data_IF_020630571103
#
_entry.id   IF_020630571103
#
_cell.length_a   1.000
_cell.length_b   1.000
_cell.length_c   1.000
_cell.angle_alpha   90.00
_cell.angle_beta   90.00
_cell.angle_gamma   90.00
#
_symmetry.space_group_name_H-M   'P 1'
#
loop_
_entity.id
_entity.type
_entity.pdbx_description
1 polymer ?
#
# COMPACT_ATOMS: atom_id res chain seq x y z
N UNK A 1 -4.26 -23.24 0.26
CA UNK A 1 -3.03 -24.46 0.34
C UNK A 1 -1.93 -24.04 1.46
N UNK A 2 -2.04 -25.21 1.97
CA UNK A 2 -1.08 -25.83 3.65
C UNK A 2 0.48 -24.86 2.87
N UNK A 3 0.71 -24.26 3.81
CA UNK A 3 2.13 -24.19 3.77
C UNK A 3 2.97 -25.01 4.00
N UNK A 4 3.41 -25.96 3.56
CA UNK A 4 4.13 -27.38 3.78
C UNK A 4 5.85 -26.95 4.50
N UNK A 5 5.66 -27.07 5.93
CA UNK A 5 6.92 -26.53 6.34
C UNK A 5 8.05 -27.89 6.37
N UNK A 6 7.87 -28.91 5.57
CA UNK A 6 8.47 -29.75 5.54
C UNK A 6 10.11 -29.30 4.39
N UNK A 7 10.21 -28.50 4.20
CA UNK A 7 11.13 -27.81 3.11
C UNK A 7 12.60 -27.46 3.98
N UNK A 8 12.22 -27.16 5.55
CA UNK A 8 13.30 -26.64 5.99
C UNK A 8 13.94 -27.79 6.79
N UNK A 9 13.86 -28.85 6.73
CA UNK A 9 14.27 -29.76 7.26
C UNK A 9 16.06 -29.82 6.87
N UNK A 10 16.95 -29.66 6.63
CA UNK A 10 18.35 -29.78 5.73
C UNK A 10 19.16 -28.80 6.19
N UNK A 11 19.10 -27.85 7.46
CA UNK A 11 20.29 -27.04 7.91
C UNK A 11 20.63 -26.88 9.71
N UNK A 12 21.16 -27.61 9.85
CA UNK A 12 21.75 -27.92 11.20
C UNK A 12 21.82 -26.47 11.65
N UNK A 13 20.49 -25.98 12.35
CA UNK A 13 20.95 -24.66 13.53
C UNK A 13 19.35 -24.84 14.50
N UNK A 14 19.15 -25.16 15.28
CA UNK A 14 18.00 -25.13 16.13
C UNK A 14 17.59 -23.56 16.42
N UNK A 15 18.49 -22.53 16.32
CA UNK A 15 17.91 -20.88 16.19
C UNK A 15 17.04 -21.03 15.03
N UNK A 16 17.25 -21.19 13.93
CA UNK A 16 16.81 -20.54 12.60
C UNK A 16 15.29 -21.47 12.82
N UNK A 17 15.37 -22.45 13.11
CA UNK A 17 13.52 -23.47 12.84
C UNK A 17 13.12 -22.46 14.42
N UNK A 18 13.36 -21.97 15.21
CA UNK A 18 12.50 -21.51 16.10
C UNK A 18 12.04 -20.10 15.49
N UNK A 19 12.68 -19.10 15.07
CA UNK A 19 12.68 -18.04 13.83
C UNK A 19 11.23 -18.45 13.20
N UNK A 20 11.38 -19.31 11.85
CA UNK A 20 10.55 -19.77 11.28
C UNK A 20 9.35 -20.32 11.45
N UNK A 21 9.52 -21.27 12.84
CA UNK A 21 8.07 -21.20 13.57
C UNK A 21 7.44 -20.29 14.22
N UNK A 22 8.15 -18.73 14.66
CA UNK A 22 7.01 -18.19 15.20
C UNK A 22 7.06 -17.07 13.79
N UNK A 23 7.29 -17.34 13.11
CA UNK A 23 7.10 -16.30 11.58
C UNK A 23 5.70 -16.94 11.51
N UNK A 24 5.58 -18.14 11.07
CA UNK A 24 4.05 -19.41 10.88
C UNK A 24 3.16 -18.95 11.63
N UNK A 25 3.31 -18.62 12.87
CA UNK A 25 2.57 -18.76 13.87
C UNK A 25 1.79 -17.00 13.68
N UNK A 26 2.71 -16.18 13.81
CA UNK A 26 2.56 -14.80 13.68
C UNK A 26 1.48 -14.58 12.11
N UNK A 27 1.65 -15.23 10.80
CA UNK A 27 0.85 -15.44 10.14
C UNK A 27 -0.39 -15.71 9.57
N UNK A 28 -0.17 -16.97 10.80
CA UNK A 28 -1.33 -17.82 10.98
C UNK A 28 -2.62 -16.50 11.73
N UNK A 29 -2.06 -15.73 13.06
CA UNK A 29 -3.01 -15.36 13.63
C UNK A 29 -3.21 -13.74 12.57
N UNK A 30 -2.29 -13.40 12.00
CA UNK A 30 -2.68 -12.61 10.84
C UNK A 30 -3.80 -12.58 10.22
N UNK A 31 -4.41 -14.11 9.93
CA UNK A 31 -5.22 -13.92 9.05
C UNK A 31 -6.47 -14.21 10.02
N UNK A 32 -6.25 -14.29 11.39
CA UNK A 32 -7.74 -14.70 12.09
C UNK A 32 -7.24 -13.49 12.71
N UNK A 33 -8.33 -12.35 12.58
CA UNK A 33 -8.49 -10.60 13.42
C UNK A 33 -9.10 -11.00 14.88
N UNK A 34 -10.12 -12.06 14.89
CA UNK A 34 -10.98 -12.30 15.64
C UNK A 34 -9.75 -12.99 16.54
N UNK A 35 -8.96 -13.73 16.91
CA UNK A 35 -7.97 -14.64 17.59
C UNK A 35 -8.24 -15.66 17.46
N UNK A 36 -7.16 -16.84 18.30
CA UNK A 36 -7.07 -18.11 17.75
C UNK A 36 -7.16 -18.55 19.20
N UNK A 37 -7.43 -19.89 19.63
CA UNK A 37 -6.51 -21.07 20.63
C UNK A 37 -5.40 -21.50 20.15
N UNK A 38 -4.67 -21.98 21.62
CA UNK A 38 -3.10 -22.33 21.11
C UNK A 38 -3.99 -23.90 20.31
N UNK A 39 -5.01 -24.58 20.32
CA UNK A 39 -5.03 -25.71 20.27
C UNK A 39 -5.15 -25.32 18.24
N UNK A 40 -5.83 -24.64 18.02
CA UNK A 40 -6.00 -24.00 16.62
C UNK A 40 -5.03 -23.61 15.79
N UNK A 41 -3.89 -22.97 16.58
CA UNK A 41 -2.88 -22.57 15.97
C UNK A 41 -1.67 -23.83 15.36
N UNK A 42 -2.13 -24.61 16.95
CA UNK A 42 -0.84 -25.76 16.72
C UNK A 42 -1.24 -26.63 15.16
N UNK A 43 -2.87 -27.05 15.45
CA UNK A 43 -2.87 -27.82 13.98
C UNK A 43 -2.63 -26.83 12.68
N UNK A 44 -3.37 -25.45 12.83
CA UNK A 44 -2.77 -24.75 11.50
C UNK A 44 -1.26 -24.98 10.99
N UNK A 45 -0.41 -24.70 12.54
CA UNK A 45 1.28 -24.53 11.61
C UNK A 45 1.69 -26.01 11.81
N UNK A 46 0.82 -27.28 12.16
CA UNK A 46 1.47 -28.55 12.23
C UNK A 46 2.29 -28.74 12.96
N UNK A 47 2.41 -28.11 14.19
CA UNK A 47 3.46 -27.80 15.64
C UNK A 47 2.67 -28.73 17.22
N UNK A 48 3.11 -29.46 17.50
CA UNK A 48 3.26 -30.04 18.80
C UNK A 48 2.41 -28.94 20.00
N UNK A 49 1.24 -29.44 20.44
CA UNK A 49 0.59 -28.01 21.19
C UNK A 49 1.41 -27.13 22.36
N UNK A 50 2.34 -28.34 22.61
CA UNK A 50 3.88 -27.76 23.83
C UNK A 50 4.59 -26.74 22.71
N UNK A 51 5.18 -27.10 21.85
CA UNK A 51 6.05 -26.10 21.04
C UNK A 51 5.46 -24.99 20.97
N UNK A 52 4.14 -24.63 20.46
CA UNK A 52 3.49 -23.32 20.33
C UNK A 52 2.96 -23.05 21.19
N UNK A 53 2.84 -23.15 22.65
CA UNK A 53 2.68 -22.21 23.77
C UNK A 53 3.91 -22.11 24.43
N UNK A 54 5.34 -22.63 23.90
CA UNK A 54 6.76 -21.99 24.27
C UNK A 54 6.79 -20.33 23.54
N UNK A 55 6.45 -20.90 22.14
CA UNK A 55 6.70 -20.01 21.19
C UNK A 55 5.53 -18.82 21.36
N UNK A 56 4.46 -19.09 21.83
CA UNK A 56 3.46 -17.65 22.14
C UNK A 56 3.68 -16.83 23.33
N UNK A 57 4.43 -17.56 24.31
CA UNK A 57 4.86 -17.28 25.75
C UNK A 57 6.30 -16.42 25.25
N UNK A 58 6.86 -16.77 24.51
CA UNK A 58 8.42 -16.06 24.25
C UNK A 58 7.44 -14.29 23.28
N UNK A 59 6.70 -14.90 22.15
CA UNK A 59 6.29 -13.70 21.05
C UNK A 59 5.10 -12.81 21.93
N UNK A 60 4.36 -13.20 23.24
CA UNK A 60 4.24 -12.13 23.93
C UNK A 60 4.55 -11.70 24.82
N UNK A 61 5.92 -12.07 25.74
CA UNK A 61 6.93 -11.25 26.38
C UNK A 61 7.57 -10.35 25.57
N UNK A 62 7.46 -10.77 24.34
CA UNK A 62 7.67 -9.79 23.08
C UNK A 62 6.83 -8.54 23.14
N UNK A 63 5.38 -8.76 23.38
CA UNK A 63 4.52 -7.89 22.93
C UNK A 63 4.11 -8.21 21.08
N UNK A 64 4.41 -9.10 20.27
CA UNK A 64 4.22 -9.57 19.25
C UNK A 64 2.90 -10.22 19.13
N UNK A 65 2.58 -10.72 20.17
CA UNK A 65 1.42 -11.45 20.59
C UNK A 65 1.06 -11.23 21.70
N UNK A 66 -0.60 -10.71 22.11
CA UNK A 66 -1.43 -10.47 23.41
C UNK A 66 -2.32 -12.06 23.18
N UNK A 67 -2.42 -12.26 24.71
CA UNK A 67 -3.95 -12.80 25.18
C UNK A 67 -5.32 -11.51 24.86
N UNK A 68 -6.39 -12.12 24.47
CA UNK A 68 -7.46 -11.45 24.22
C UNK A 68 -8.57 -11.45 25.47
N UNK A 69 -8.33 -12.98 26.37
CA UNK A 69 -9.26 -13.34 27.42
C UNK A 69 -10.16 -14.24 26.58
N UNK A 70 -11.30 -14.13 26.79
CA UNK A 70 -12.38 -15.54 25.13
C UNK A 70 -12.25 -15.12 23.95
N UNK A 71 -11.45 -13.82 23.48
CA UNK A 71 -11.22 -14.05 22.52
C UNK A 71 -9.83 -14.29 21.85
N UNK A 72 -9.43 -15.63 22.76
CA UNK A 72 -8.31 -16.18 22.31
C UNK A 72 -6.67 -15.03 21.85
N UNK A 73 -6.03 -15.95 21.17
CA UNK A 73 -4.71 -15.25 21.06
C UNK A 73 -4.68 -14.10 19.55
N UNK A 74 -4.05 -13.17 19.32
CA UNK A 74 -3.92 -11.82 18.79
C UNK A 74 -3.02 -11.31 18.38
N UNK A 75 -2.47 -10.97 16.87
CA UNK A 75 -1.17 -10.06 17.08
C UNK A 75 -1.33 -9.08 18.04
N UNK A 76 0.00 -8.46 18.57
CA UNK A 76 0.48 -8.19 19.65
C UNK A 76 0.84 -6.51 19.13
N UNK A 77 0.86 -5.34 19.90
CA UNK A 77 1.01 -4.00 19.80
C UNK A 77 2.61 -3.41 19.64
N UNK A 78 3.31 -4.35 19.38
CA UNK A 78 5.13 -4.32 19.08
C UNK A 78 5.14 -4.51 17.54
N UNK A 79 4.07 -5.02 17.12
CA UNK A 79 4.48 -5.27 15.33
C UNK A 79 3.86 -3.71 14.99
N UNK A 80 3.20 -2.40 15.55
CA UNK A 80 2.52 -1.31 15.00
C UNK A 80 4.08 -0.79 15.14
N UNK A 81 4.72 -0.50 15.85
CA UNK A 81 6.32 0.07 16.10
C UNK A 81 7.08 -0.53 14.95
N UNK A 82 6.89 -1.85 14.76
CA UNK A 82 8.05 -2.25 13.46
C UNK A 82 7.83 -1.85 12.04
N UNK A 83 6.08 -1.82 12.12
CA UNK A 83 5.52 -1.17 10.66
C UNK A 83 5.70 0.40 11.01
N UNK A 84 5.68 0.66 11.64
CA UNK A 84 6.66 2.93 11.26
C UNK A 84 7.58 3.00 11.07
N UNK A 85 8.64 1.87 11.65
CA UNK A 85 10.63 1.83 10.72
C UNK A 85 10.43 1.49 9.69
N UNK A 86 9.51 0.44 9.10
CA UNK A 86 9.49 -0.20 8.06
C UNK A 86 8.84 0.42 6.49
N UNK A 87 8.15 1.72 7.25
CA UNK A 87 7.50 2.88 6.42
C UNK A 87 8.81 3.52 5.34
N UNK A 88 9.80 3.92 6.52
CA UNK A 88 10.84 4.41 5.63
C UNK A 88 11.53 3.59 4.39
N UNK A 89 11.67 2.51 5.05
CA UNK A 89 12.07 1.78 3.90
C UNK A 89 10.93 1.23 2.85
N UNK A 90 9.85 1.81 2.44
CA UNK A 90 9.30 2.07 1.19
C UNK A 90 9.69 2.84 0.20
N UNK A 91 9.92 4.25 0.95
CA UNK A 91 10.75 5.30 0.12
C UNK A 91 11.94 4.95 -0.26
N UNK A 92 12.58 4.39 0.70
CA UNK A 92 14.16 4.18 0.07
C UNK A 92 14.11 3.60 -1.01
N UNK A 93 13.76 2.37 -0.84
CA UNK A 93 13.37 0.70 -1.84
C UNK A 93 12.77 1.55 -3.41
N UNK A 94 11.65 2.82 -3.28
CA UNK A 94 10.81 2.99 -4.03
C UNK A 94 11.71 4.49 -4.86
N UNK A 95 12.07 5.22 -4.32
CA UNK A 95 13.07 6.77 -4.63
C UNK A 95 13.73 6.04 -6.06
N UNK A 96 14.74 5.27 -6.30
CA UNK A 96 15.68 5.11 -7.56
C UNK A 96 14.27 5.08 -8.75
N UNK A 97 13.13 4.08 -8.42
CA UNK A 97 12.30 4.14 -9.59
C UNK A 97 11.49 5.17 -9.93
N UNK A 98 11.12 6.39 -9.25
CA UNK A 98 10.42 7.38 -8.91
C UNK A 98 11.08 8.89 -9.21
N UNK A 99 12.91 8.50 -9.20
CA UNK A 99 13.88 9.30 -9.80
C UNK A 99 13.71 9.01 -11.40
N UNK A 100 14.19 8.14 -11.74
CA UNK A 100 14.04 7.47 -13.37
C UNK A 100 12.82 8.00 -14.16
N UNK A 101 11.45 7.56 -13.61
CA UNK A 101 10.53 8.10 -14.40
C UNK A 101 10.39 9.56 -14.34
N UNK A 102 10.67 10.43 -13.27
CA UNK A 102 10.92 11.65 -13.43
C UNK A 102 11.90 12.13 -14.38
N UNK A 103 13.20 11.85 -13.97
CA UNK A 103 14.25 12.20 -15.60
C UNK A 103 13.54 12.07 -16.69
N UNK A 104 13.23 11.09 -16.86
CA UNK A 104 12.48 10.29 -17.98
C UNK A 104 11.22 11.38 -19.11
N UNK A 105 11.09 11.57 -18.29
CA UNK A 105 9.40 12.67 -18.73
C UNK A 105 9.59 13.69 -18.38
N UNK A 106 10.49 14.34 -17.44
CA UNK A 106 10.84 15.30 -17.12
C UNK A 106 9.80 16.03 -16.64
N UNK A 107 8.78 15.42 -15.55
CA UNK A 107 7.68 15.60 -15.01
C UNK A 107 7.81 15.60 -13.25
N UNK A 108 6.98 16.18 -12.71
CA UNK A 108 7.20 16.19 -11.47
C UNK A 108 6.58 14.22 -10.57
N UNK A 109 6.81 13.53 -9.99
CA UNK A 109 6.45 12.40 -9.57
C UNK A 109 6.08 12.56 -8.17
N UNK A 110 5.10 11.80 -7.44
CA UNK A 110 4.73 11.68 -6.36
C UNK A 110 4.40 10.30 -5.88
N UNK A 111 4.60 10.19 -4.62
CA UNK A 111 4.54 8.90 -3.65
C UNK A 111 3.66 8.93 -2.81
N UNK A 112 2.38 9.04 -2.88
CA UNK A 112 1.46 8.99 -2.00
C UNK A 112 0.49 7.88 -1.49
N UNK A 113 0.16 7.93 0.09
CA UNK A 113 -1.27 6.76 0.61
C UNK A 113 -2.17 7.25 1.31
N UNK A 114 -3.34 6.61 1.52
CA UNK A 114 -4.26 6.92 1.90
C UNK A 114 -3.74 7.62 3.57
N UNK A 115 -4.87 8.49 4.27
CA UNK A 115 -4.47 9.11 5.55
C UNK A 115 -5.90 9.31 6.29
N UNK A 116 -6.97 8.26 6.88
CA UNK A 116 -8.31 8.60 6.71
C UNK A 116 -8.87 9.10 5.63
N UNK A 117 -9.43 9.60 5.07
CA UNK A 117 -10.25 9.91 3.90
C UNK A 117 -9.21 10.80 2.96
N UNK A 118 -8.14 11.17 3.26
CA UNK A 118 -7.16 12.52 2.95
C UNK A 118 -6.12 11.23 1.80
N UNK A 119 -5.59 11.77 0.94
CA UNK A 119 -4.95 11.49 0.29
C UNK A 119 -3.23 12.31 0.77
N UNK A 120 -2.35 11.89 1.25
CA UNK A 120 -0.77 12.30 2.17
C UNK A 120 0.33 11.89 1.44
N UNK A 121 0.85 12.95 1.01
CA UNK A 121 1.75 12.44 0.33
C UNK A 121 3.39 12.23 0.94
N UNK A 122 3.73 11.48 0.96
CA UNK A 122 4.78 10.96 1.33
C UNK A 122 6.78 11.48 0.94
N UNK A 123 6.62 11.01 -0.72
CA UNK A 123 7.30 11.45 -1.50
C UNK A 123 7.51 12.00 -2.77
N UNK A 124 8.13 12.81 -3.23
CA UNK A 124 8.18 13.56 -4.68
C UNK A 124 9.69 13.68 -5.09
N UNK A 125 9.78 13.25 -6.14
CA UNK A 125 10.91 14.18 -7.34
C UNK A 125 10.24 15.28 -8.49
N UNK A 126 10.84 16.16 -8.10
CA UNK A 126 9.79 17.53 -8.69
C UNK A 126 11.01 17.20 -10.24
N UNK A 127 10.24 17.69 -11.29
CA UNK A 127 10.63 18.24 -12.30
C UNK A 127 11.83 19.22 -12.38
N UNK A 128 12.40 19.48 -13.76
CA UNK A 128 14.12 20.39 -13.60
C UNK A 128 13.18 21.49 -14.26
N UNK A 129 12.15 21.41 -14.90
CA UNK A 129 11.61 22.10 -16.07
C UNK A 129 11.07 23.97 -15.19
N UNK A 130 11.18 24.75 -16.22
CA UNK A 130 10.89 26.37 -15.38
C UNK A 130 9.36 26.06 -14.82
N UNK A 131 8.60 25.62 -15.99
CA UNK A 131 7.42 25.44 -15.55
C UNK A 131 6.95 24.00 -15.18
N UNK A 132 6.43 24.28 -13.98
CA UNK A 132 6.68 22.37 -13.24
C UNK A 132 5.42 22.37 -11.99
N UNK A 133 4.75 21.68 -12.00
CA UNK A 133 4.21 21.28 -10.58
C UNK A 133 5.03 20.96 -9.61
N UNK A 134 4.69 22.18 -8.22
CA UNK A 134 5.26 21.43 -7.39
C UNK A 134 4.20 21.21 -6.23
N UNK A 135 4.35 19.82 -5.96
CA UNK A 135 3.44 19.45 -4.08
C UNK A 135 3.44 20.38 -3.00
N UNK A 136 2.68 20.92 -2.26
CA UNK A 136 3.18 21.22 -1.08
C UNK A 136 3.02 20.09 0.14
N UNK A 137 3.92 20.04 0.67
CA UNK A 137 4.01 19.26 1.96
C UNK A 137 2.93 19.35 2.97
N UNK A 138 2.68 18.20 3.26
CA UNK A 138 1.52 18.11 4.51
C UNK A 138 0.16 19.13 4.14
N UNK A 139 -0.03 19.31 2.62
CA UNK A 139 -1.29 19.35 2.03
C UNK A 139 -1.97 18.34 1.59
N UNK A 140 -3.21 17.43 2.70
CA UNK A 140 -3.62 17.05 2.51
C UNK A 140 -5.02 17.28 1.64
N UNK A 141 -5.22 16.46 0.47
CA UNK A 141 -6.54 16.68 -0.22
C UNK A 141 -6.83 15.10 -0.36
N UNK A 142 -8.73 15.61 -0.52
CA UNK A 142 -9.43 14.82 -0.63
C UNK A 142 -9.33 13.15 -1.44
N UNK A 143 -9.53 12.02 -1.08
CA UNK A 143 -9.46 10.78 -2.02
C UNK A 143 -9.75 10.86 -3.25
N UNK A 144 -11.10 11.25 -2.89
CA UNK A 144 -11.98 11.06 -4.43
C UNK A 144 -11.78 12.50 -5.62
N UNK A 145 -11.23 13.78 -4.87
CA UNK A 145 -10.71 14.34 -5.87
C UNK A 145 -9.66 14.18 -6.58
N UNK A 146 -8.70 13.32 -6.19
CA UNK A 146 -7.29 13.07 -7.00
C UNK A 146 -7.21 11.81 -7.39
N UNK A 147 -6.59 11.98 -8.96
CA UNK A 147 -6.34 10.33 -9.46
C UNK A 147 -5.47 9.30 -8.60
N UNK A 148 -4.68 9.82 -7.36
CA UNK A 148 -3.90 9.45 -6.52
C UNK A 148 -4.90 8.47 -5.49
N UNK A 149 -5.67 9.09 -5.14
CA UNK A 149 -7.09 8.92 -4.22
C UNK A 149 -7.58 7.94 -4.90
N UNK A 150 -8.76 7.91 -6.32
CA UNK A 150 -9.10 7.23 -7.23
C UNK A 150 -8.63 6.13 -7.34
N UNK A 151 -7.15 5.99 -7.33
CA UNK A 151 -6.60 4.41 -7.48
C UNK A 151 -6.45 3.71 -6.22
N UNK A 152 -6.52 4.57 -5.27
CA UNK A 152 -6.53 4.03 -3.85
C UNK A 152 -7.93 2.80 -3.73
N UNK A 153 -8.65 4.43 -3.74
CA UNK A 153 -10.20 3.47 -3.68
C UNK A 153 -11.04 2.66 -4.26
N UNK A 154 -9.69 3.11 -5.56
CA UNK A 154 -10.80 1.21 -6.42
C UNK A 154 -9.97 0.05 -5.81
N UNK A 155 -9.61 -0.38 -5.09
CA UNK A 155 -8.54 -1.33 -4.18
C UNK A 155 -9.82 -1.49 -3.30
N UNK A 156 -10.51 -0.71 -2.96
CA UNK A 156 -11.72 -1.34 -1.64
C UNK A 156 -13.15 -1.22 -2.40
N UNK A 157 -13.55 -2.08 -1.55
CA UNK A 157 -15.22 -2.36 -2.31
C UNK A 157 -16.01 -0.88 -2.08
N UNK A 158 -16.87 -1.35 -3.20
CA UNK A 158 -18.28 0.11 -2.82
C UNK A 158 -18.57 0.02 -1.74
N UNK A 159 -19.01 -0.78 -1.13
CA UNK A 159 -19.35 -0.07 0.42
C UNK A 159 -18.30 0.44 1.18
N UNK A 160 -16.91 -0.02 1.08
CA UNK A 160 -16.08 0.46 1.70
C UNK A 160 -15.79 2.23 1.62
N UNK A 161 -15.48 2.15 0.27
CA UNK A 161 -15.29 3.71 -0.21
C UNK A 161 -17.02 4.74 -0.09
N UNK A 162 -18.05 3.70 0.37
CA UNK A 162 -18.56 4.76 0.74
C UNK A 162 -18.80 5.11 1.92
N UNK A 163 -18.13 4.08 3.15
CA UNK A 163 -18.07 4.66 4.57
C UNK A 163 -16.71 5.82 4.77
N UNK A 164 -15.53 5.14 3.77
CA UNK A 164 -14.68 6.52 3.55
C UNK A 164 -14.38 7.75 3.16
N UNK A 165 -15.54 7.93 2.12
CA UNK A 165 -15.81 9.21 1.53
C UNK A 165 -16.83 9.91 2.18
N UNK A 166 -17.59 9.43 2.11
CA UNK A 166 -19.10 10.06 2.93
C UNK A 166 -19.29 10.45 2.35
N UNK A 167 -20.84 11.73 2.54
CA UNK A 167 -21.54 12.30 1.68
C UNK A 167 -21.26 13.42 1.25
N UNK A 168 -20.10 14.20 2.00
CA UNK A 168 -19.56 15.45 2.18
C UNK A 168 -18.36 15.65 0.74
N UNK A 169 -19.32 16.64 -0.26
CA UNK A 169 -17.78 16.64 -1.21
C UNK A 169 -17.54 18.08 -1.45
N UNK A 170 -16.45 18.46 -1.20
CA UNK A 170 -16.10 19.94 -1.55
C UNK A 170 -15.48 19.84 -3.10
N UNK A 171 -16.07 21.31 -3.33
CA UNK A 171 -15.79 21.65 -5.43
C UNK A 171 -14.86 22.39 -5.03
N UNK A 172 -13.75 21.57 -5.59
CA UNK A 172 -11.86 22.77 -5.46
C UNK A 172 -11.94 23.76 -7.11
N UNK A 173 -12.54 22.62 -7.90
CA UNK A 173 -12.57 23.93 -9.09
C UNK A 173 -13.49 23.63 -9.94
N UNK A 174 -14.69 23.49 -9.63
CA UNK A 174 -16.04 23.10 -10.45
C UNK A 174 -16.12 21.91 -11.41
N UNK A 175 -14.93 21.48 -11.38
CA UNK A 175 -15.18 20.20 -12.32
C UNK A 175 -14.79 19.17 -11.18
N UNK A 176 -14.50 19.08 -10.03
CA UNK A 176 -14.37 18.21 -9.02
C UNK A 176 -16.18 17.55 -8.77
N UNK A 177 -15.69 15.68 -8.52
CA UNK A 177 -16.62 15.02 -8.53
C UNK A 177 -17.60 15.50 -7.25
N UNK A 178 -18.77 15.33 -7.36
CA UNK A 178 -20.04 15.84 -5.79
C UNK A 178 -20.87 15.05 -5.61
N UNK A 179 -20.52 13.97 -6.15
CA UNK A 179 -21.62 12.64 -5.45
C UNK A 179 -21.11 11.58 -5.46
N UNK A 180 -21.55 10.00 -4.64
CA UNK A 180 -20.91 9.29 -4.59
C UNK A 180 -21.53 8.40 -6.04
N UNK A 181 -22.55 8.15 -6.41
CA UNK A 181 -22.69 7.59 -7.52
C UNK A 181 -21.81 7.58 -8.22
N UNK A 182 -21.32 9.32 -8.74
CA UNK A 182 -20.75 10.25 -9.98
C UNK A 182 -18.89 9.25 -9.41
N UNK A 183 -18.34 9.37 -8.04
CA UNK A 183 -17.40 8.67 -7.80
C UNK A 183 -17.41 7.17 -8.10
N UNK A 184 -18.20 6.50 -7.88
CA UNK A 184 -18.57 5.04 -7.92
C UNK A 184 -18.33 4.56 -9.69
N UNK A 185 -18.68 5.24 -10.61
CA UNK A 185 -18.46 5.40 -11.85
C UNK A 185 -16.87 5.58 -12.38
N UNK A 186 -16.01 6.28 -11.80
CA UNK A 186 -14.79 6.64 -11.98
C UNK A 186 -13.94 5.87 -11.34
N UNK A 187 -14.52 5.45 -10.46
CA UNK A 187 -13.76 4.25 -9.53
C UNK A 187 -14.11 2.69 -10.53
N UNK A 188 -15.19 2.63 -10.84
CA UNK A 188 -15.08 1.41 -11.99
C UNK A 188 -14.20 1.49 -13.13
N UNK A 189 -14.10 2.86 -13.83
CA UNK A 189 -13.14 2.82 -14.78
C UNK A 189 -12.08 2.71 -14.18
N UNK A 190 -11.44 3.13 -13.24
CA UNK A 190 -10.11 3.09 -12.78
C UNK A 190 -9.98 1.17 -12.41
N UNK A 191 -10.93 1.05 -12.28
CA UNK A 191 -10.64 -1.07 -11.88
C UNK A 191 -10.62 -1.29 -13.18
N UNK A 192 -10.91 -0.34 -14.14
CA UNK A 192 -10.92 -1.77 -15.43
C UNK A 192 -9.96 -0.99 -16.59
N UNK A 193 -9.11 -0.26 -15.93
CA UNK A 193 -7.87 0.27 -16.97
C UNK A 193 -6.43 0.26 -15.80
N UNK A 194 -6.72 -0.08 -14.77
CA UNK A 194 -6.14 -0.17 -14.09
C UNK A 194 -4.94 1.45 -13.89
N UNK A 195 -5.57 2.74 -13.78
CA UNK A 195 -5.08 3.96 -13.68
C UNK A 195 -6.28 4.77 -13.95
N UNK A 196 -5.92 5.45 -12.84
CA UNK A 196 -7.06 7.19 -12.80
C UNK A 196 -6.15 8.61 -13.27
N UNK A 197 -6.82 9.36 -13.67
CA UNK A 197 -6.53 10.48 -14.74
C UNK A 197 -7.54 11.67 -14.01
N UNK A 198 -6.84 13.08 -13.85
CA UNK A 198 -7.52 14.12 -13.07
C UNK A 198 -7.04 14.94 -13.92
N UNK A 199 -8.57 15.62 -14.30
CA UNK A 199 -8.29 16.45 -15.48
C UNK A 199 -8.65 17.83 -14.77
N UNK A 200 -7.62 18.62 -13.82
CA UNK A 200 -8.21 19.88 -13.15
C UNK A 200 -9.19 19.64 -12.56
N UNK A 201 -9.83 18.56 -12.08
CA UNK A 201 -10.99 18.04 -10.91
C UNK A 201 -10.24 18.74 -9.74
N UNK A 202 -8.99 18.75 -9.23
CA UNK A 202 -8.36 19.01 -8.10
C UNK A 202 -7.51 20.70 -8.03
N UNK A 203 -6.68 21.23 -9.47
CA UNK A 203 -6.69 21.96 -9.10
C UNK A 203 -6.51 22.09 -10.86
N UNK A 204 -6.69 24.28 -10.85
CA UNK A 204 -6.59 24.00 -12.26
C UNK A 204 -6.07 23.88 -12.93
N UNK A 205 -6.04 24.25 -14.19
CA UNK A 205 -4.45 23.95 -15.38
C UNK A 205 -3.30 22.89 -14.87
N UNK A 206 -4.01 21.97 -14.08
CA UNK A 206 -2.86 20.95 -13.60
C UNK A 206 -3.72 19.49 -14.05
N UNK A 207 -2.75 18.49 -14.75
CA UNK A 207 -3.40 17.72 -14.80
C UNK A 207 -3.02 16.37 -13.88
N UNK A 208 -3.29 15.35 -13.65
CA UNK A 208 -2.59 13.93 -13.04
C UNK A 208 -2.86 12.76 -13.52
N UNK A 209 -1.75 12.05 -13.43
CA UNK A 209 -2.45 10.44 -13.79
C UNK A 209 -1.44 9.27 -12.65
N UNK A 210 -2.06 8.78 -12.36
CA UNK A 210 -1.87 7.68 -10.96
C UNK A 210 -2.58 6.45 -11.54
N UNK A 211 -1.10 5.62 -10.46
CA UNK A 211 -1.51 4.05 -10.73
C UNK A 211 -0.74 3.67 -8.85
N UNK A 212 -2.01 2.56 -8.67
CA UNK A 212 -1.83 2.19 -7.23
C UNK A 212 -0.59 1.35 -7.47
N UNK A 213 -0.10 0.72 -6.28
CA UNK A 213 0.98 -0.15 -5.41
C UNK A 213 0.21 -1.06 -4.75
N UNK A 214 0.11 -2.50 -4.69
CA UNK A 214 -0.06 -3.10 -3.63
C UNK A 214 1.22 -3.86 -3.02
N UNK A 215 1.56 -3.45 -1.57
CA UNK A 215 2.68 -4.17 -1.52
C UNK A 215 2.45 -4.75 0.00
N UNK A 216 3.76 -5.96 0.45
CA UNK A 216 3.43 -6.21 1.57
C UNK A 216 3.75 -4.84 2.82
N UNK A 217 4.44 -3.91 2.41
CA UNK A 217 4.45 -2.31 3.23
C UNK A 217 3.31 -1.45 3.25
N UNK A 218 1.90 -2.09 2.79
CA UNK A 218 0.92 -1.34 2.13
C UNK A 218 0.35 -0.80 0.99
N UNK A 219 -0.68 0.02 1.06
CA UNK A 219 -0.95 0.42 -0.53
C UNK A 219 -0.70 1.69 -0.76
N UNK A 220 0.07 2.19 -2.11
CA UNK A 220 0.87 3.62 -2.41
C UNK A 220 0.07 3.66 -3.55
N UNK A 221 0.20 4.91 -3.98
CA UNK A 221 -0.04 5.48 -5.19
C UNK A 221 0.88 6.13 -6.17
N UNK A 222 1.64 6.31 -7.45
CA UNK A 222 2.37 6.65 -7.72
C UNK A 222 1.83 7.93 -8.61
N UNK A 223 1.78 9.01 -8.59
CA UNK A 223 1.03 10.18 -9.96
C UNK A 223 2.04 11.15 -10.45
N UNK A 224 1.87 11.16 -11.30
CA UNK A 224 2.73 12.58 -12.11
C UNK A 224 1.91 13.78 -12.12
N UNK A 225 2.47 14.85 -12.15
CA UNK A 225 1.41 15.86 -11.63
C UNK A 225 2.14 16.57 -13.19
N UNK A 226 1.04 17.19 -13.86
CA UNK A 226 1.73 17.82 -15.14
C UNK A 226 1.07 18.89 -15.38
N UNK A 227 1.33 19.89 -16.13
CA UNK A 227 0.83 21.26 -16.61
C UNK A 227 -0.04 20.56 -18.10
N UNK A 228 -2.02 21.35 -17.77
CA UNK A 228 -2.40 20.12 -18.71
C UNK A 228 -2.07 20.71 -20.06
N UNK A 229 -1.63 21.61 -20.59
CA UNK A 229 -1.65 21.46 -22.11
C UNK A 229 -0.28 20.58 -22.41
N UNK A 230 0.60 20.35 -21.65
CA UNK A 230 1.57 18.96 -22.06
C UNK A 230 0.72 18.23 -21.86
N UNK A 231 0.06 17.67 -20.75
CA UNK A 231 -0.39 16.22 -20.32
C UNK A 231 -1.29 15.80 -21.81
N UNK A 232 -2.20 16.73 -22.04
CA UNK A 232 -3.02 16.56 -23.62
C UNK A 232 -2.18 15.98 -24.38
N UNK A 233 -1.32 16.91 -24.63
CA UNK A 233 -0.03 16.43 -25.80
C UNK A 233 0.96 14.78 -25.64
N UNK A 234 0.92 14.76 -24.47
CA UNK A 234 2.10 13.46 -24.31
C UNK A 234 0.85 12.54 -23.32
N UNK A 235 -0.18 12.06 -23.17
CA UNK A 235 -0.95 11.46 -22.48
C UNK A 235 -0.39 9.75 -22.65
N UNK A 236 -0.76 9.24 -23.87
CA UNK A 236 -0.22 8.03 -24.16
C UNK A 236 1.18 7.84 -23.37
N UNK A 237 2.19 8.65 -23.58
CA UNK A 237 4.00 8.61 -23.49
C UNK A 237 3.49 8.69 -21.90
N UNK A 238 3.01 9.38 -21.27
CA UNK A 238 2.84 9.35 -19.94
C UNK A 238 2.37 7.93 -18.99
N UNK A 239 1.44 7.46 -19.73
CA UNK A 239 0.69 6.18 -19.54
C UNK A 239 1.79 5.17 -19.47
N UNK A 240 2.38 5.35 -20.51
CA UNK A 240 3.21 3.92 -20.58
C UNK A 240 4.70 3.81 -20.18
N UNK A 241 5.14 5.26 -19.57
CA UNK A 241 6.25 5.24 -18.64
C UNK A 241 6.13 5.00 -17.17
N UNK A 242 4.75 5.66 -17.01
CA UNK A 242 3.81 4.98 -15.83
C UNK A 242 3.75 3.97 -14.80
N UNK A 243 3.22 2.89 -15.99
CA UNK A 243 2.98 1.64 -16.12
C UNK A 243 4.18 0.64 -15.97
N UNK A 244 5.18 0.91 -16.89
CA UNK A 244 6.28 0.42 -16.37
C UNK A 244 7.09 0.91 -15.47
N UNK A 245 6.96 2.25 -14.78
CA UNK A 245 7.83 2.24 -13.71
C UNK A 245 6.93 1.25 -12.45
N UNK A 246 5.78 1.09 -12.77
CA UNK A 246 4.92 0.48 -11.18
C UNK A 246 5.87 -0.90 -11.74
N UNK A 247 5.66 -1.68 -12.80
CA UNK A 247 6.04 -3.10 -12.96
C UNK A 247 7.41 -3.04 -12.65
N UNK A 248 8.45 -2.35 -12.88
CA UNK A 248 9.58 -2.49 -12.23
C UNK A 248 9.75 -2.68 -10.27
N UNK A 249 8.45 -1.25 -10.21
CA UNK A 249 8.96 -1.90 -8.27
C UNK A 249 7.88 -2.97 -8.28
N UNK A 250 7.44 -3.27 -8.12
CA UNK A 250 6.29 -4.59 -8.37
C UNK A 250 7.25 -5.71 -8.52
N UNK A 251 8.13 -5.75 -9.73
CA UNK A 251 9.22 -7.04 -9.56
C UNK A 251 10.37 -6.99 -8.57
N UNK A 252 10.88 -5.79 -8.44
CA UNK A 252 11.92 -5.69 -7.50
C UNK A 252 11.59 -5.58 -6.01
N UNK A 253 10.20 -5.78 -5.49
CA UNK A 253 9.97 -5.97 -4.53
C UNK A 253 9.65 -7.39 -4.30
N UNK A 254 9.11 -8.01 -5.41
CA UNK A 254 8.85 -9.18 -5.06
C UNK A 254 10.24 -10.55 -5.43
N UNK A 255 11.33 -9.76 -5.95
CA UNK A 255 12.32 -10.41 -5.52
C UNK A 255 13.33 -10.41 -4.38
N UNK A 256 12.85 -9.21 -4.30
CA UNK A 256 13.54 -9.09 -2.45
C UNK A 256 12.51 -9.88 -1.18
N UNK A 257 11.41 -10.19 -1.32
CA UNK A 257 10.76 -11.30 -1.30
C UNK A 257 11.06 -12.92 -1.30
N UNK A 258 11.94 -13.12 -2.03
CA UNK A 258 11.67 -14.54 -3.10
C UNK A 258 13.43 -14.62 -2.63
N UNK A 259 14.19 -13.63 -2.37
CA UNK A 259 15.41 -13.67 -1.71
C UNK A 259 15.57 -14.46 -0.19
N UNK A 260 14.63 -13.93 0.54
CA UNK A 260 14.29 -14.24 1.60
C UNK A 260 13.62 -15.81 2.17
N UNK A 261 13.01 -16.01 1.55
CA UNK A 261 13.02 -17.70 0.80
C UNK A 261 14.27 -18.81 1.03
#
# INVERSE_FOLDING_TARGET
>A
MAVNVSSFEDEKTGGIQVIARAAAILNVLGKHPGGMSLGEIAQEVALPRSTVQRIVAALDSAQLVRSSGAGGLRLGPALLKLISSVHSDVVDLVRPFLEQLSANINETVTLARASGTQLAIIHYVVATRELRVVPRIGLNLPLYSTSGGRVLLAMESDKDVRILVGEAYEDLTGMTVKTLPQLLELIADVRAKGLAIDLGETLEGVCTIAVALDTLFGRFSISLLVPAPRFHKHETFYRQELMQCKEAIVNEIGRIISVGE
#
